data_IF_403320676738
#
_entry.id   IF_403320676738
#
_cell.length_a   1.000
_cell.length_b   1.000
_cell.length_c   1.000
_cell.angle_alpha   90.00
_cell.angle_beta   90.00
_cell.angle_gamma   90.00
#
_symmetry.space_group_name_H-M   'P 1'
#
loop_
_entity.id
_entity.type
_entity.pdbx_description
1 polymer ?
#
# COMPACT_ATOMS: atom_id res chain seq x y z
N UNK A 1 4.63 2.66 -9.38
CA UNK A 1 3.42 1.21 -8.97
C UNK A 1 4.48 -0.10 -8.66
N UNK A 2 5.71 -0.25 -9.86
CA UNK A 2 6.42 -1.89 -9.65
C UNK A 2 7.20 -1.48 -8.69
N UNK A 3 7.85 -0.48 -7.77
CA UNK A 3 8.73 -0.59 -7.20
C UNK A 3 7.85 -0.61 -5.97
N UNK A 4 6.59 -0.05 -5.15
CA UNK A 4 6.25 -0.59 -4.53
C UNK A 4 5.11 -2.06 -4.02
N UNK A 5 4.92 -2.85 -5.23
CA UNK A 5 4.70 -4.24 -4.93
C UNK A 5 6.01 -4.92 -5.02
N UNK A 6 7.05 -4.19 -5.11
CA UNK A 6 8.50 -5.22 -4.78
C UNK A 6 8.79 -4.72 -3.75
N UNK A 7 8.98 -3.69 -3.58
CA UNK A 7 8.81 -3.58 -1.52
C UNK A 7 8.29 -4.68 -1.12
N UNK A 8 6.80 -4.36 -0.86
CA UNK A 8 5.75 -5.28 -0.62
C UNK A 8 6.04 -6.72 -0.43
N UNK A 9 6.68 -7.18 -1.75
CA UNK A 9 6.78 -8.56 -1.99
C UNK A 9 8.06 -8.93 -1.11
N UNK A 10 9.19 -8.08 -1.17
CA UNK A 10 10.56 -8.21 -0.50
C UNK A 10 10.38 -8.45 1.28
N UNK A 11 8.99 -7.25 1.73
CA UNK A 11 8.93 -7.62 3.20
C UNK A 11 7.77 -8.68 2.86
N UNK A 12 7.70 -9.93 2.33
CA UNK A 12 6.78 -10.99 2.33
C UNK A 12 5.30 -10.72 2.76
N UNK A 13 4.86 -9.67 2.07
CA UNK A 13 3.29 -8.78 2.15
C UNK A 13 2.69 -8.97 0.90
N UNK A 14 1.61 -10.38 1.13
CA UNK A 14 0.87 -10.21 -0.16
C UNK A 14 -0.49 -9.47 -0.58
N UNK A 15 -0.07 -8.66 -1.55
CA UNK A 15 -1.25 -8.22 -2.10
C UNK A 15 -2.84 -8.88 -2.27
N UNK A 16 -3.81 -8.19 -1.64
CA UNK A 16 -4.79 -8.76 -2.09
C UNK A 16 -5.60 -8.36 -3.09
N UNK A 17 -6.05 -7.06 -3.11
CA UNK A 17 -6.64 -6.07 -4.17
C UNK A 17 -5.55 -4.82 -4.23
N UNK A 18 -5.75 -4.13 -5.45
CA UNK A 18 -5.28 -3.18 -5.76
C UNK A 18 -6.20 -1.89 -6.56
N UNK A 19 -6.58 -1.05 -5.65
CA UNK A 19 -7.86 0.14 -6.98
C UNK A 19 -7.09 1.39 -7.29
N UNK A 20 -6.83 1.28 -8.14
CA UNK A 20 -6.42 2.37 -8.84
C UNK A 20 -7.40 3.55 -9.63
N UNK A 21 -7.61 4.96 -9.63
CA UNK A 21 -9.20 5.48 -10.38
C UNK A 21 -8.00 6.24 -11.55
N UNK A 22 -9.15 6.90 -12.60
CA UNK A 22 -8.16 7.71 -13.62
C UNK A 22 -8.35 8.84 -12.52
N UNK A 23 -6.72 9.83 -13.14
CA UNK A 23 -6.57 10.56 -12.35
C UNK A 23 -7.52 11.66 -13.21
N UNK A 24 -7.87 12.95 -12.28
CA UNK A 24 -8.15 13.99 -12.81
C UNK A 24 -7.84 14.84 -13.69
N UNK A 25 -8.54 15.52 -14.64
CA UNK A 25 -7.89 16.32 -15.93
C UNK A 25 -7.19 17.27 -15.34
N UNK A 26 -5.66 17.23 -15.72
CA UNK A 26 -4.42 17.67 -15.00
C UNK A 26 -3.80 17.58 -14.16
N UNK A 27 -4.30 16.05 -13.60
CA UNK A 27 -3.59 15.44 -12.53
C UNK A 27 -2.25 14.69 -13.04
N UNK A 28 -1.24 14.84 -12.60
CA UNK A 28 -0.27 13.86 -12.97
C UNK A 28 -0.07 12.82 -12.16
N UNK A 29 -0.22 12.76 -10.79
CA UNK A 29 -0.30 11.67 -9.63
C UNK A 29 -1.88 11.01 -9.37
N UNK A 30 -1.94 9.97 -8.99
CA UNK A 30 -2.88 9.61 -8.78
C UNK A 30 -3.13 8.60 -7.36
N UNK A 31 -3.93 8.30 -6.67
CA UNK A 31 -3.78 7.60 -4.81
C UNK A 31 -4.55 6.42 -5.69
N UNK A 32 -3.67 5.50 -4.94
CA UNK A 32 -3.25 3.86 -5.07
C UNK A 32 -4.03 3.44 -3.66
N UNK A 33 -4.88 2.32 -3.69
CA UNK A 33 -5.34 1.69 -2.42
C UNK A 33 -5.01 0.36 -2.34
N UNK A 34 -4.47 0.03 -1.57
CA UNK A 34 -3.79 -1.60 -1.83
C UNK A 34 -4.30 -2.11 -0.50
N UNK A 35 -4.44 -3.23 -0.67
CA UNK A 35 -5.40 -4.48 0.72
C UNK A 35 -4.44 -5.34 0.50
N UNK A 36 -4.29 -5.77 1.45
CA UNK A 36 -2.65 -6.93 1.86
C UNK A 36 -3.73 -8.14 2.84
N UNK A 37 -3.10 -9.00 2.63
CA UNK A 37 -3.45 -10.29 3.67
C UNK A 37 -2.44 -9.77 4.99
N UNK A 38 -3.32 -10.57 5.98
CA UNK A 38 -2.64 -10.68 7.22
C UNK A 38 -1.05 -10.39 7.27
N UNK A 39 -0.60 -9.55 8.14
CA UNK A 39 1.06 -9.29 8.19
C UNK A 39 1.39 -8.73 9.34
N UNK A 40 2.40 -9.19 10.13
CA UNK A 40 3.25 -8.67 11.28
C UNK A 40 2.91 -7.03 11.43
N UNK A 41 2.83 -6.33 11.99
CA UNK A 41 2.53 -4.69 11.51
C UNK A 41 4.37 -4.30 11.99
N UNK A 42 4.90 -4.62 12.92
CA UNK A 42 6.34 -4.61 12.43
C UNK A 42 7.21 -4.40 10.86
N UNK A 43 6.57 -5.46 10.01
CA UNK A 43 6.87 -5.44 8.62
C UNK A 43 5.92 -4.97 7.76
N UNK A 44 5.16 -4.32 8.02
CA UNK A 44 4.08 -3.11 7.22
C UNK A 44 4.89 -1.83 7.87
N UNK A 45 5.49 -1.75 9.48
CA UNK A 45 6.01 -0.44 9.16
C UNK A 45 7.11 -0.35 8.51
N UNK A 46 8.14 -1.56 8.44
CA UNK A 46 9.34 -1.51 7.59
C UNK A 46 9.25 -1.06 6.47
N UNK A 47 7.72 -1.70 5.67
CA UNK A 47 7.88 -1.38 4.40
C UNK A 47 7.15 -0.30 3.87
N UNK A 48 6.06 0.52 4.88
CA UNK A 48 5.38 1.82 4.55
C UNK A 48 6.54 2.45 4.46
N UNK A 49 7.56 2.50 5.51
CA UNK A 49 9.16 3.57 5.61
C UNK A 49 10.06 3.44 4.12
N UNK A 50 10.06 2.32 3.57
CA UNK A 50 10.79 2.11 2.30
C UNK A 50 9.57 2.74 1.35
N UNK A 51 8.64 2.38 1.09
CA UNK A 51 7.48 2.93 0.15
C UNK A 51 7.23 4.71 0.35
N UNK A 52 7.50 5.28 1.58
CA UNK A 52 7.50 6.81 1.70
C UNK A 52 9.00 7.60 1.46
N UNK A 53 9.92 6.66 1.54
CA UNK A 53 11.59 6.93 0.55
C UNK A 53 11.50 6.86 -0.79
N UNK A 54 10.28 6.67 -1.41
CA UNK A 54 10.49 6.95 -2.96
C UNK A 54 10.19 8.11 -3.52
N UNK A 55 11.28 8.69 -4.22
CA UNK A 55 10.86 9.94 -4.97
C UNK A 55 9.56 9.94 -6.21
N UNK A 56 8.60 8.82 -6.28
CA UNK A 56 7.49 9.03 -6.64
C UNK A 56 6.47 8.81 -6.02
N UNK A 57 6.94 8.84 -4.51
CA UNK A 57 5.75 9.24 -3.86
C UNK A 57 5.45 10.46 -3.35
N UNK A 58 4.09 11.23 -3.10
CA UNK A 58 3.95 12.58 -2.39
C UNK A 58 3.31 11.95 -0.63
N UNK A 59 3.74 12.33 0.20
CA UNK A 59 3.56 12.26 1.27
C UNK A 59 3.25 11.29 2.44
N UNK A 60 2.72 11.35 3.45
CA UNK A 60 2.64 9.97 3.94
C UNK A 60 1.60 8.47 3.55
N UNK A 61 2.29 7.60 3.63
CA UNK A 61 0.98 6.82 3.38
C UNK A 61 -0.24 6.40 4.31
N UNK A 62 -1.40 6.66 4.21
CA UNK A 62 -2.68 6.51 5.01
C UNK A 62 -2.59 4.89 5.47
N UNK A 63 -2.71 4.68 6.63
CA UNK A 63 -2.69 3.03 6.73
C UNK A 63 -4.24 3.06 7.67
N UNK A 64 -5.10 2.11 6.98
CA UNK A 64 -6.26 1.46 7.81
C UNK A 64 -5.97 -0.11 7.90
N UNK A 65 -6.34 -0.45 9.46
CA UNK A 65 -6.42 -2.15 9.25
C UNK A 65 -8.16 -2.26 9.24
N UNK A 66 -8.31 -3.60 8.54
CA UNK A 66 -8.90 -4.03 8.08
C UNK A 66 -8.85 -5.06 8.92
N UNK A 67 -10.03 -5.47 9.59
CA UNK A 67 -10.65 -6.97 10.18
C UNK A 67 -11.48 -7.53 9.93
N UNK A 68 -11.78 -8.74 9.57
CA UNK A 68 -13.27 -9.13 8.63
C UNK A 68 -13.80 -9.84 10.00
N UNK A 69 -14.88 -9.19 10.59
CA UNK A 69 -15.74 -9.57 11.41
C UNK A 69 -16.82 -10.26 11.43
N UNK A 70 -16.46 -11.71 11.12
CA UNK A 70 -16.97 -13.03 10.66
C UNK A 70 -17.49 -13.22 12.28
N UNK A 71 -18.35 -14.28 12.74
CA UNK A 71 -19.06 -14.86 13.59
C UNK A 71 -18.59 -16.41 12.77
N UNK A 72 -17.40 -16.84 14.15
CA UNK A 72 -17.43 -17.44 14.65
C UNK A 72 -18.13 -18.30 15.39
#
# INVERSE_FOLDING_TARGET
MADVARILGDSGISIEAVIQKEPPEGEEKVAVILLTRRVREKQMNAAIAQIEALDTIEGAVTRIRVEHLGSE
#
